data_IF_786885411714
#
_entry.id   IF_786885411714
#
_cell.length_a   1.000
_cell.length_b   1.000
_cell.length_c   1.000
_cell.angle_alpha   90.00
_cell.angle_beta   90.00
_cell.angle_gamma   90.00
#
_symmetry.space_group_name_H-M   'P 1'
#
loop_
_entity.id
_entity.type
_entity.pdbx_description
1 polymer ?
#
# COMPACT_ATOMS: atom_id res chain seq x y z
N UNK A 1 3.86 -19.07 14.01
CA UNK A 1 3.49 -17.71 13.90
C UNK A 1 3.03 -17.88 12.79
N UNK A 2 1.57 -17.81 12.25
CA UNK A 2 0.98 -17.47 11.24
C UNK A 2 0.71 -16.36 10.37
N UNK A 3 2.26 -15.84 9.69
CA UNK A 3 1.62 -15.03 8.38
C UNK A 3 0.28 -14.95 7.88
N UNK A 4 -0.60 -14.17 8.21
CA UNK A 4 -2.14 -14.16 7.80
C UNK A 4 -1.99 -13.17 6.80
N UNK A 5 -1.78 -12.50 5.52
CA UNK A 5 -1.69 -12.06 4.09
C UNK A 5 -2.10 -13.21 3.06
N UNK A 6 -3.22 -13.19 2.36
CA UNK A 6 -3.54 -14.48 1.32
C UNK A 6 -3.16 -15.52 1.13
N UNK A 7 -4.03 -16.23 1.88
CA UNK A 7 -4.06 -17.92 1.44
C UNK A 7 -5.33 -18.08 0.54
N UNK A 8 -6.06 -17.88 0.44
CA UNK A 8 -7.36 -18.43 -0.64
C UNK A 8 -7.13 -17.73 -2.28
N UNK A 9 -5.91 -17.05 -2.45
CA UNK A 9 -5.33 -16.86 -3.99
C UNK A 9 -4.54 -17.26 -4.60
N UNK A 10 -4.70 -17.19 -5.95
CA UNK A 10 -2.87 -17.65 -6.57
C UNK A 10 -2.39 -16.51 -6.49
N UNK A 11 -1.19 -16.68 -6.84
CA UNK A 11 -0.57 -15.16 -7.45
C UNK A 11 -0.87 -14.99 -8.29
N UNK A 12 -0.96 -13.66 -9.41
CA UNK A 12 -1.16 -13.45 -10.75
C UNK A 12 0.71 -13.48 -11.02
N UNK A 13 1.06 -14.26 -12.22
CA UNK A 13 2.09 -14.06 -12.75
C UNK A 13 1.82 -12.73 -13.37
N UNK A 14 3.33 -11.64 -13.24
CA UNK A 14 3.66 -10.28 -14.00
C UNK A 14 4.83 -10.34 -14.35
N UNK A 15 5.25 -9.04 -15.20
CA UNK A 15 6.82 -8.62 -15.01
C UNK A 15 7.26 -8.72 -14.02
N UNK A 16 8.58 -8.84 -13.73
CA UNK A 16 9.41 -8.34 -12.26
C UNK A 16 9.42 -6.82 -12.44
N UNK A 17 9.20 -6.34 -13.68
CA UNK A 17 9.50 -4.52 -13.57
C UNK A 17 8.15 -4.03 -13.30
N UNK A 18 6.81 -4.50 -13.14
CA UNK A 18 5.89 -4.15 -12.82
C UNK A 18 5.28 -4.18 -11.33
N UNK A 19 5.93 -5.63 -10.60
CA UNK A 19 6.00 -5.37 -9.51
C UNK A 19 6.91 -4.32 -8.61
N UNK A 20 8.19 -4.24 -9.19
CA UNK A 20 8.99 -3.28 -8.27
C UNK A 20 8.24 -1.88 -8.55
N UNK A 21 7.62 -1.43 -10.12
CA UNK A 21 6.84 -0.30 -9.87
C UNK A 21 5.62 -0.17 -8.67
N UNK A 22 5.37 -1.04 -8.69
CA UNK A 22 3.91 -1.36 -7.70
C UNK A 22 3.88 -0.96 -6.25
N UNK A 23 5.45 -1.60 -6.25
CA UNK A 23 5.98 -1.42 -4.80
C UNK A 23 6.18 -0.01 -4.46
N UNK A 24 7.52 0.58 -5.25
CA UNK A 24 8.32 1.35 -5.06
C UNK A 24 6.91 2.83 -4.80
N UNK A 25 6.26 2.58 -5.66
CA UNK A 25 5.25 3.67 -6.13
C UNK A 25 4.09 3.69 -5.49
N UNK A 26 3.95 2.48 -4.95
CA UNK A 26 2.55 2.24 -3.44
C UNK A 26 3.43 2.96 -2.17
N UNK A 27 4.42 3.20 -2.19
CA UNK A 27 5.67 3.60 -0.80
C UNK A 27 5.35 5.14 -0.78
N UNK A 28 5.96 5.75 -2.62
CA UNK A 28 6.16 7.18 -3.07
C UNK A 28 4.42 7.34 -2.35
N UNK A 29 3.54 7.28 -2.51
CA UNK A 29 1.93 7.58 -2.79
C UNK A 29 1.79 7.26 -1.14
N UNK A 30 2.28 6.22 -0.57
CA UNK A 30 1.53 6.13 0.67
C UNK A 30 2.32 7.61 1.86
N UNK A 31 3.76 7.58 1.44
CA UNK A 31 4.17 8.73 1.98
C UNK A 31 3.72 10.38 2.02
N UNK A 32 2.96 10.63 0.80
CA UNK A 32 2.61 11.46 0.58
C UNK A 32 0.97 12.05 1.56
N UNK A 33 0.70 10.85 2.58
CA UNK A 33 0.17 10.77 3.69
C UNK A 33 0.53 10.82 4.70
N UNK A 34 1.50 10.50 4.88
CA UNK A 34 2.69 10.36 6.20
C UNK A 34 2.98 9.45 6.52
N UNK A 35 2.54 7.78 5.71
CA UNK A 35 2.67 6.57 5.94
C UNK A 35 4.05 6.14 5.73
N UNK A 36 4.98 5.64 6.43
CA UNK A 36 6.20 4.55 6.05
C UNK A 36 6.42 3.43 6.07
N UNK A 37 7.11 2.90 5.14
CA UNK A 37 6.54 1.29 4.49
C UNK A 37 6.91 0.36 5.25
N UNK A 38 6.57 -0.21 6.09
CA UNK A 38 6.84 -1.38 6.87
C UNK A 38 8.21 -2.23 7.44
N UNK A 39 8.37 -1.87 8.35
CA UNK A 39 9.80 -2.34 8.71
C UNK A 39 10.57 -2.92 8.19
N UNK A 40 9.59 -4.30 7.77
CA UNK A 40 10.46 -5.50 6.70
C UNK A 40 11.07 -5.20 5.44
N UNK A 41 10.06 -4.39 5.14
CA UNK A 41 10.67 -3.69 3.72
C UNK A 41 12.46 -3.25 3.97
N UNK A 42 12.90 -2.96 5.10
CA UNK A 42 14.27 -2.44 4.83
C UNK A 42 15.11 -3.82 4.83
N UNK A 43 15.18 -4.84 4.64
CA UNK A 43 15.06 -6.31 4.21
C UNK A 43 14.66 -6.42 2.80
N UNK A 44 13.20 -6.49 2.33
CA UNK A 44 12.49 -7.20 1.10
C UNK A 44 12.95 -6.17 0.02
N UNK A 45 13.50 -5.19 0.54
CA UNK A 45 13.79 -4.49 -0.70
C UNK A 45 15.08 -5.15 -1.70
N UNK A 46 16.30 -5.89 -0.88
CA UNK A 46 17.28 -6.50 -1.59
C UNK A 46 16.66 -8.00 -2.71
N UNK A 47 15.41 -7.85 -2.37
CA UNK A 47 15.10 -9.10 -3.53
C UNK A 47 14.36 -7.98 -4.77
N UNK A 48 14.49 -6.94 -4.96
CA UNK A 48 13.75 -5.96 -5.69
C UNK A 48 15.24 -5.32 -6.72
N UNK A 49 14.80 -4.76 -8.14
CA UNK A 49 15.65 -4.31 -8.65
C UNK A 49 15.55 -2.77 -8.40
N UNK A 50 16.56 -2.02 -8.94
CA UNK A 50 16.17 -0.45 -8.96
C UNK A 50 14.88 -0.15 -9.76
N UNK A 51 14.37 0.72 -9.24
CA UNK A 51 13.47 1.63 -9.46
C UNK A 51 13.54 2.32 -11.11
N UNK A 52 12.47 1.82 -11.91
CA UNK A 52 12.41 2.22 -13.46
C UNK A 52 12.98 3.99 -13.26
N UNK A 53 13.44 4.36 -13.91
CA UNK A 53 13.39 5.89 -14.85
C UNK A 53 11.99 5.90 -15.58
N UNK A 54 12.19 7.39 -16.04
CA UNK A 54 11.00 7.95 -16.45
C UNK A 54 10.41 6.94 -18.06
N UNK A 55 11.83 6.10 -18.73
CA UNK A 55 11.75 5.36 -19.96
C UNK A 55 11.07 4.21 -19.49
N UNK A 56 9.85 3.83 -20.15
CA UNK A 56 9.55 2.27 -19.77
C UNK A 56 8.65 2.37 -18.61
N UNK A 57 8.54 3.14 -17.85
CA UNK A 57 7.32 2.96 -16.84
C UNK A 57 5.79 2.51 -17.09
N UNK A 58 5.34 1.87 -16.84
CA UNK A 58 3.91 0.99 -16.81
C UNK A 58 2.76 2.45 -16.03
N UNK A 59 1.72 2.40 -16.86
CA UNK A 59 0.57 3.44 -15.95
C UNK A 59 0.18 2.38 -15.03
N UNK A 60 0.79 2.66 -13.98
CA UNK A 60 -0.26 2.57 -12.54
C UNK A 60 -0.38 3.64 -11.89
N UNK A 61 -1.52 3.48 -11.50
CA UNK A 61 -2.53 4.51 -10.43
C UNK A 61 -2.63 3.91 -9.26
N UNK A 62 -2.54 4.49 -8.02
CA UNK A 62 -2.72 4.49 -6.74
C UNK A 62 -3.95 5.14 -5.95
N UNK A 63 -4.04 4.19 -5.09
CA UNK A 63 -5.42 4.55 -4.60
C UNK A 63 -6.82 4.03 -4.95
N UNK A 64 -7.56 4.60 -4.79
CA UNK A 64 -9.37 4.51 -5.66
C UNK A 64 -9.88 5.84 -5.80
N UNK A 65 -10.54 5.60 -6.50
CA UNK A 65 -11.33 6.99 -7.39
C UNK A 65 -10.50 8.19 -7.01
N UNK A 66 -9.04 8.24 -7.33
CA UNK A 66 -8.44 9.56 -6.65
C UNK A 66 -8.56 9.87 -5.28
N UNK A 67 -8.61 8.98 -4.14
CA UNK A 67 -8.68 8.89 -2.75
C UNK A 67 -7.91 7.96 -2.42
N UNK A 68 -7.30 7.98 -1.37
CA UNK A 68 -6.45 7.22 -0.05
C UNK A 68 -7.47 6.01 -0.30
N UNK A 69 -7.03 4.57 -0.01
CA UNK A 69 -7.77 3.68 0.35
C UNK A 69 -7.27 2.62 1.05
N UNK A 70 -7.74 2.66 2.88
CA UNK A 70 -7.19 2.10 3.94
C UNK A 70 -7.95 0.94 3.54
N UNK A 71 -6.99 -0.43 3.84
CA UNK A 71 -7.84 -1.59 4.20
C UNK A 71 -7.21 -1.84 5.58
N UNK A 72 -7.93 -2.16 6.86
CA UNK A 72 -7.99 -2.38 7.87
C UNK A 72 -6.99 -4.27 8.08
N UNK A 73 -5.41 -4.20 8.64
CA UNK A 73 -5.29 -5.56 8.97
C UNK A 73 -5.56 -5.49 10.72
N UNK A 74 -5.32 -6.93 10.84
CA UNK A 74 -6.29 -7.46 12.31
C UNK A 74 -5.12 -6.88 13.34
N UNK A 75 -4.50 -6.17 13.02
CA UNK A 75 -3.68 -5.33 14.47
C UNK A 75 -3.24 -3.95 14.07
N UNK A 76 -3.62 -3.33 12.77
CA UNK A 76 -3.65 -2.15 12.56
C UNK A 76 -4.22 -0.95 13.66
N UNK A 77 -3.58 -0.21 14.24
CA UNK A 77 -4.28 1.21 14.62
C UNK A 77 -5.35 2.05 14.07
N UNK A 78 -6.53 1.18 14.08
CA UNK A 78 -7.21 1.59 12.64
C UNK A 78 -7.67 3.29 13.31
N UNK A 79 -8.41 3.83 14.51
CA UNK A 79 -8.24 5.06 14.36
C UNK A 79 -7.12 5.78 14.76
N UNK A 80 -5.89 5.36 14.65
CA UNK A 80 -4.83 6.60 14.17
C UNK A 80 -4.41 6.89 13.07
N UNK A 81 -4.65 5.35 12.36
CA UNK A 81 -4.39 5.72 10.59
C UNK A 81 -5.75 6.58 10.40
N UNK A 82 -6.79 6.64 10.42
CA UNK A 82 -8.22 7.36 9.62
C UNK A 82 -8.05 8.88 10.37
N UNK A 83 -7.31 8.96 11.53
CA UNK A 83 -7.07 10.24 12.10
C UNK A 83 -6.13 11.11 11.58
N UNK A 84 -5.32 10.05 10.76
CA UNK A 84 -3.66 10.64 10.13
C UNK A 84 -4.22 11.16 8.54
N UNK A 85 -5.25 9.85 7.88
CA UNK A 85 -5.90 10.35 6.89
C UNK A 85 -6.89 11.56 6.68
N UNK A 86 -7.90 12.31 7.86
CA UNK A 86 -8.22 12.93 8.40
C UNK A 86 -7.79 14.18 8.25
N UNK A 87 -6.64 13.93 9.14
CA UNK A 87 -5.61 15.24 9.20
C UNK A 87 -4.78 15.90 8.17
N UNK A 88 -4.29 15.01 6.80
CA UNK A 88 -3.81 15.37 5.72
C UNK A 88 -4.73 15.21 4.26
N UNK A 89 -5.71 14.68 4.21
CA UNK A 89 -7.05 15.06 3.04
C UNK A 89 -8.07 15.58 3.54
N UNK A 90 -8.53 15.58 5.09
CA UNK A 90 -9.57 15.45 5.69
C UNK A 90 -11.17 14.47 5.68
N UNK A 91 -11.73 15.22 6.79
CA UNK A 91 -12.89 14.41 6.31
C UNK A 91 -13.68 13.57 5.56
N UNK A 92 -14.16 12.30 5.11
CA UNK A 92 -14.55 12.21 3.68
C UNK A 92 -13.96 12.01 2.39
N UNK A 93 -12.35 12.76 2.42
CA UNK A 93 -11.66 12.75 1.28
C UNK A 93 -10.46 11.00 1.32
N UNK A 94 -10.87 10.14 2.13
CA UNK A 94 -10.64 9.18 1.56
C UNK A 94 -11.45 7.77 2.23
N UNK A 95 -11.26 6.50 1.52
CA UNK A 95 -12.24 5.06 1.71
C UNK A 95 -10.97 4.39 2.83
N UNK A 96 -12.08 3.74 3.63
CA UNK A 96 -11.45 2.27 4.53
C UNK A 96 -12.35 1.09 4.18
N UNK A 97 -11.79 0.01 4.49
CA UNK A 97 -12.26 -1.33 4.79
C UNK A 97 -11.77 -1.74 6.24
N UNK A 98 -12.88 -1.63 7.47
CA UNK A 98 -12.88 -2.20 8.48
C UNK A 98 -13.51 -3.53 8.48
N UNK A 99 -12.93 -4.54 9.04
CA UNK A 99 -13.80 -5.58 9.50
C UNK A 99 -14.79 -5.29 10.81
N UNK A 100 -15.84 -5.34 10.67
CA UNK A 100 -16.46 -5.31 11.97
C UNK A 100 -16.84 -6.59 12.10
N UNK A 101 -16.18 -6.63 13.94
CA UNK A 101 -16.36 -7.59 14.34
C UNK A 101 -17.96 -7.52 15.16
N UNK A 102 -19.13 -8.26 14.44
CA UNK A 102 -20.05 -8.81 14.90
C UNK A 102 -20.23 -9.49 16.27
#
# INVERSE_FOLDING_TARGET
>A
MKRKCYHDVSPVACDPRLANQIIYGAIEYAQRFGFEPQEDFKLARFVLDEPLGSDGAFDVKFGKEGKPFFVAGPYDPVDEILQKLSTVVGEGNYYYLHPVSL
#
